data_IF_321971929392
#
_entry.id   IF_321971929392
#
_cell.length_a   1.000
_cell.length_b   1.000
_cell.length_c   1.000
_cell.angle_alpha   90.00
_cell.angle_beta   90.00
_cell.angle_gamma   90.00
#
_symmetry.space_group_name_H-M   'P 1'
#
loop_
_entity.id
_entity.type
_entity.pdbx_description
1 polymer ?
#
# COMPACT_ATOMS: atom_id res chain seq x y z
N UNK A 1 -5.47 17.99 2.01
CA UNK A 1 -4.64 17.11 2.13
C UNK A 1 -5.31 15.93 3.38
N UNK A 2 -5.13 14.73 3.07
CA UNK A 2 -6.20 13.90 4.27
C UNK A 2 -5.48 13.80 5.35
N UNK A 3 -5.82 13.83 6.25
CA UNK A 3 -5.13 13.59 7.59
C UNK A 3 -4.00 12.21 7.60
N UNK A 4 -2.80 12.61 8.36
CA UNK A 4 -1.88 11.38 8.22
C UNK A 4 -2.28 9.76 8.91
N UNK A 5 -3.59 10.59 9.27
CA UNK A 5 -4.33 8.90 10.05
C UNK A 5 -4.71 7.91 8.85
N UNK A 6 -4.86 8.47 7.76
CA UNK A 6 -5.91 7.51 6.92
C UNK A 6 -4.75 7.24 5.75
N UNK A 7 -3.36 6.94 5.81
CA UNK A 7 -2.72 6.66 4.94
C UNK A 7 -1.75 5.50 5.39
N UNK A 8 -1.40 4.46 4.24
CA UNK A 8 -0.92 2.47 4.68
C UNK A 8 0.19 3.47 3.72
N UNK A 9 1.29 2.09 4.35
CA UNK A 9 2.40 2.26 3.60
C UNK A 9 2.37 0.59 2.69
N UNK A 10 2.99 0.90 1.80
CA UNK A 10 3.75 -0.66 1.22
C UNK A 10 5.24 -0.59 1.21
N UNK A 11 6.00 -1.66 0.95
CA UNK A 11 7.62 -1.51 1.04
C UNK A 11 7.71 -2.38 0.52
N UNK A 12 9.42 -2.17 -0.15
CA UNK A 12 10.10 -2.80 -1.08
C UNK A 12 11.08 -3.24 -0.33
N UNK A 13 11.38 -4.67 0.38
CA UNK A 13 12.47 -5.01 0.90
C UNK A 13 13.84 -4.61 -0.24
N UNK A 14 15.25 -5.33 0.09
CA UNK A 14 16.23 -5.48 -0.40
C UNK A 14 16.17 -6.51 -1.15
N UNK A 15 15.39 -7.48 -1.08
CA UNK A 15 15.51 -8.86 -1.43
C UNK A 15 14.02 -8.63 -2.78
N UNK A 16 13.88 -7.56 -2.92
CA UNK A 16 12.43 -7.48 -3.48
C UNK A 16 11.36 -7.66 -3.30
N UNK A 17 11.17 -8.13 -1.96
CA UNK A 17 9.67 -8.31 -1.82
C UNK A 17 8.96 -7.10 -1.30
N UNK A 18 7.40 -6.98 -1.68
CA UNK A 18 6.98 -5.98 -1.10
C UNK A 18 6.07 -6.98 0.08
N UNK A 19 5.40 -5.76 0.56
CA UNK A 19 4.35 -6.09 1.80
C UNK A 19 4.00 -4.55 2.55
N UNK A 20 2.90 -4.75 2.78
CA UNK A 20 1.92 -3.77 3.54
C UNK A 20 2.86 -3.60 5.03
N UNK A 21 2.97 -2.29 5.18
CA UNK A 21 4.03 -1.47 6.25
C UNK A 21 2.94 -0.63 7.30
N UNK A 22 1.96 -1.40 8.49
CA UNK A 22 1.11 -0.42 8.72
C UNK A 22 2.17 0.58 10.11
N UNK A 23 3.53 -0.37 10.53
CA UNK A 23 3.98 0.76 11.52
C UNK A 23 5.03 1.82 10.61
N UNK A 24 4.99 1.93 9.50
CA UNK A 24 6.86 2.56 8.78
C UNK A 24 7.52 2.12 9.26
N UNK A 25 8.16 1.08 9.40
CA UNK A 25 9.20 0.74 10.33
C UNK A 25 9.98 -0.10 9.48
N UNK A 26 9.58 -0.94 8.51
CA UNK A 26 9.83 -1.86 7.70
C UNK A 26 11.15 -1.12 6.99
N UNK A 27 12.44 -1.54 6.76
CA UNK A 27 13.31 -1.23 5.81
C UNK A 27 13.27 -1.13 4.56
N UNK A 28 13.44 -0.74 3.90
CA UNK A 28 13.41 -0.83 2.28
C UNK A 28 12.89 0.70 1.45
N UNK A 29 12.83 0.70 0.36
CA UNK A 29 11.42 1.96 -0.85
C UNK A 29 10.12 1.65 -0.56
N UNK A 30 9.51 2.68 0.07
CA UNK A 30 8.39 2.85 0.84
C UNK A 30 7.21 3.96 -0.39
N UNK A 31 6.12 3.60 -0.58
CA UNK A 31 5.17 4.18 -1.17
C UNK A 31 4.19 4.25 0.11
N UNK A 32 3.42 5.61 0.10
CA UNK A 32 2.40 5.57 0.61
C UNK A 32 1.33 5.58 -0.24
N UNK A 33 -0.01 5.25 0.10
CA UNK A 33 -1.49 5.23 -0.50
C UNK A 33 -2.62 5.22 0.93
N UNK A 34 -3.19 6.32 0.51
CA UNK A 34 -4.89 6.63 1.54
C UNK A 34 -5.73 5.15 1.39
N UNK A 35 -5.95 4.96 2.87
CA UNK A 35 -6.58 3.47 2.60
C UNK A 35 -7.91 3.85 2.79
N UNK A 36 -7.85 3.69 1.33
CA UNK A 36 -9.76 4.23 1.07
C UNK A 36 -9.66 2.97 -0.17
N UNK A 37 -10.71 2.49 -0.52
CA UNK A 37 -11.31 1.57 -1.18
C UNK A 37 -11.06 2.04 -2.81
N UNK A 38 -11.74 3.34 -3.01
CA UNK A 38 -11.57 3.37 -4.27
C UNK A 38 -10.26 4.49 -5.04
N UNK A 39 -9.51 4.68 -3.88
CA UNK A 39 -7.92 5.15 -3.80
C UNK A 39 -6.81 3.90 -4.17
N UNK A 40 -7.30 2.44 -3.73
CA UNK A 40 -6.99 1.16 -3.73
C UNK A 40 -6.68 0.72 -4.94
N UNK A 41 -7.98 0.12 -5.59
CA UNK A 41 -8.46 0.05 -6.60
C UNK A 41 -7.73 1.06 -7.60
N UNK A 42 -8.05 1.57 -7.80
CA UNK A 42 -7.43 2.81 -8.27
C UNK A 42 -5.57 2.78 -9.20
N UNK A 43 -5.23 2.72 -7.73
CA UNK A 43 -3.47 2.05 -7.87
C UNK A 43 -3.25 0.72 -8.14
N UNK A 44 -4.34 0.18 -7.77
CA UNK A 44 -4.32 -1.63 -8.52
C UNK A 44 -4.50 -1.52 -10.27
N UNK A 45 -5.74 -0.62 -11.05
CA UNK A 45 -5.58 -0.41 -12.08
C UNK A 45 -4.43 0.43 -13.29
N UNK A 46 -3.75 1.42 -11.72
CA UNK A 46 -2.91 2.34 -12.68
C UNK A 46 -1.25 1.87 -12.34
N UNK A 47 -1.24 0.84 -11.76
CA UNK A 47 0.02 -0.07 -11.67
C UNK A 47 0.93 1.24 -10.92
N UNK A 48 0.27 1.71 -9.83
CA UNK A 48 0.97 3.26 -9.39
C UNK A 48 1.97 2.45 -8.44
N UNK A 49 1.45 1.80 -7.46
CA UNK A 49 2.68 1.19 -6.60
C UNK A 49 3.63 0.76 -7.41
N UNK A 50 3.68 -0.30 -8.33
CA UNK A 50 4.69 -0.84 -9.21
C UNK A 50 5.62 0.05 -9.29
N UNK A 51 5.13 1.00 -10.39
CA UNK A 51 6.56 2.15 -10.52
C UNK A 51 6.90 2.81 -9.26
N UNK A 52 5.96 3.04 -8.10
CA UNK A 52 6.85 4.04 -7.44
C UNK A 52 7.40 3.05 -6.50
N UNK A 53 7.49 1.60 -6.26
CA UNK A 53 8.02 0.65 -5.41
C UNK A 53 9.61 -0.16 -6.57
N UNK A 54 9.08 0.45 -7.85
CA UNK A 54 9.99 -0.51 -8.64
C UNK A 54 9.62 -1.70 -8.37
N UNK A 55 8.99 -2.45 -8.56
CA UNK A 55 8.65 -3.63 -8.71
C UNK A 55 7.32 -4.59 -8.78
N UNK A 56 7.24 -5.61 -9.06
CA UNK A 56 5.86 -6.27 -9.41
C UNK A 56 5.32 -6.59 -8.02
N UNK A 57 3.92 -5.90 -8.15
CA UNK A 57 3.22 -6.22 -6.87
C UNK A 57 2.19 -7.29 -7.08
N UNK A 58 1.96 -8.01 -6.02
CA UNK A 58 1.10 -9.21 -6.03
C UNK A 58 -0.36 -8.63 -5.74
N UNK A 59 -1.60 -8.98 -6.07
CA UNK A 59 -2.65 -8.92 -5.96
C UNK A 59 -2.68 -8.68 -4.34
N UNK A 60 -2.44 -9.87 -4.02
CA UNK A 60 -2.65 -10.40 -2.15
C UNK A 60 -2.45 -8.86 -1.62
N UNK A 61 -1.72 -7.75 -2.06
CA UNK A 61 -0.95 -6.90 -1.37
C UNK A 61 -2.14 -5.59 -1.38
N UNK A 62 -3.14 -6.16 -2.40
CA UNK A 62 -4.11 -4.73 -2.85
C UNK A 62 -5.36 -5.54 -1.88
N UNK A 63 -5.16 -6.88 -1.92
CA UNK A 63 -6.82 -7.55 -0.85
C UNK A 63 -6.25 -7.21 0.00
N UNK A 64 -5.40 -7.44 0.92
CA UNK A 64 -4.77 -6.93 2.23
C UNK A 64 -5.17 -5.45 2.66
N UNK A 65 -4.81 -4.75 1.59
CA UNK A 65 -5.19 -3.22 1.20
C UNK A 65 -6.43 -2.74 1.93
N UNK A 66 -7.61 -3.34 1.25
CA UNK A 66 -8.82 -3.72 0.96
C UNK A 66 -9.47 -3.84 2.57
N UNK A 67 -8.96 -4.93 2.62
CA UNK A 67 -9.42 -5.32 4.45
C UNK A 67 -9.24 -4.57 5.02
N UNK A 68 -7.85 -4.04 5.52
CA UNK A 68 -7.22 -3.21 5.90
C UNK A 68 -8.35 -1.92 6.23
N UNK A 69 -8.66 -1.13 5.01
CA UNK A 69 -9.89 0.04 4.63
C UNK A 69 -11.45 -0.60 5.09
N UNK A 70 -11.78 -1.77 5.05
CA UNK A 70 -13.04 -2.07 6.05
C UNK A 70 -13.02 -2.12 7.32
N UNK A 71 -12.19 -2.54 7.55
CA UNK A 71 -11.78 -2.44 9.48
C UNK A 71 -11.69 -1.38 9.78
N UNK A 72 -11.09 -0.31 9.53
CA UNK A 72 -10.57 0.91 9.66
C UNK A 72 -11.97 1.67 9.81
N UNK A 73 -13.33 1.41 8.64
CA UNK A 73 -14.27 1.99 8.71
C UNK A 73 -15.66 1.29 9.92
N UNK A 74 -14.84 0.83 10.46
CA UNK A 74 -16.05 0.28 11.85
C UNK A 74 -15.65 0.51 13.16
#
# INVERSE_FOLDING_TARGET
MKPKKELIRVVRSKEGEVSVDPTGKKNGRGAYLTLDKDVILTAKKKNSLANQLQAQIDDQIFDELLELAEKETR
#
